data_IF_924654874847
#
_entry.id   IF_924654874847
#
_cell.length_a   1.000
_cell.length_b   1.000
_cell.length_c   1.000
_cell.angle_alpha   90.00
_cell.angle_beta   90.00
_cell.angle_gamma   90.00
#
_symmetry.space_group_name_H-M   'P 1'
#
loop_
_entity.id
_entity.type
_entity.pdbx_description
1 polymer ?
#
# COMPACT_ATOMS: atom_id res chain seq x y z
N UNK A 1 41.21 43.22 32.14
CA UNK A 1 40.97 43.02 31.31
C UNK A 1 40.68 41.78 31.02
N UNK A 2 38.91 41.38 31.17
CA UNK A 2 38.43 40.45 31.18
C UNK A 2 37.69 40.21 29.71
N UNK A 3 38.06 39.33 29.26
CA UNK A 3 37.52 38.32 28.31
C UNK A 3 36.30 38.10 28.24
N UNK A 4 34.92 38.19 27.17
CA UNK A 4 33.91 37.50 27.38
C UNK A 4 34.05 36.85 26.00
N UNK A 5 33.73 35.82 26.20
CA UNK A 5 33.64 34.59 25.18
C UNK A 5 32.05 34.70 25.05
N UNK A 6 31.76 35.01 24.09
CA UNK A 6 30.04 35.08 23.42
C UNK A 6 29.99 33.49 23.03
N UNK A 7 29.53 32.76 23.50
CA UNK A 7 28.94 31.28 23.24
C UNK A 7 27.49 31.65 22.37
N UNK A 8 27.78 31.16 21.39
CA UNK A 8 27.40 31.16 20.20
C UNK A 8 26.05 30.03 19.96
N UNK A 9 25.31 29.83 21.19
CA UNK A 9 24.70 28.67 20.54
C UNK A 9 23.95 28.51 19.66
N UNK A 10 24.34 27.66 18.48
CA UNK A 10 23.07 27.64 17.25
C UNK A 10 21.80 26.45 18.42
N UNK A 11 21.28 26.81 18.49
CA UNK A 11 20.43 26.39 18.38
C UNK A 11 19.41 25.12 17.33
N UNK A 12 19.73 24.20 17.44
CA UNK A 12 19.21 23.11 16.18
C UNK A 12 17.59 23.23 16.40
N UNK A 13 17.16 24.43 15.08
CA UNK A 13 15.96 24.59 14.78
C UNK A 13 15.44 22.83 13.68
N UNK A 14 15.62 21.44 14.73
CA UNK A 14 14.82 20.54 14.54
C UNK A 14 13.33 20.99 14.43
N UNK A 15 12.97 21.20 13.33
CA UNK A 15 11.86 20.81 12.74
C UNK A 15 12.00 19.39 12.48
N UNK A 16 12.20 18.57 13.08
CA UNK A 16 11.26 17.12 13.03
C UNK A 16 9.89 17.79 12.51
N UNK A 17 9.72 17.62 11.47
CA UNK A 17 8.13 16.56 11.19
C UNK A 17 7.69 16.01 11.48
N UNK A 18 7.78 15.91 12.73
CA UNK A 18 6.21 14.82 13.82
C UNK A 18 5.38 14.41 12.37
N UNK A 19 5.64 13.93 11.43
CA UNK A 19 4.42 13.23 10.73
C UNK A 19 4.02 12.64 11.78
N UNK A 20 2.69 12.91 11.99
CA UNK A 20 1.43 12.04 12.97
C UNK A 20 1.68 10.90 12.83
N UNK A 21 2.36 9.85 14.15
CA UNK A 21 2.70 8.46 13.68
C UNK A 21 1.29 7.44 13.77
N UNK A 22 0.10 8.44 13.95
CA UNK A 22 -1.10 8.26 13.54
C UNK A 22 -1.55 7.70 12.32
N UNK A 23 -0.95 8.96 11.35
CA UNK A 23 -1.26 8.65 9.88
C UNK A 23 -1.19 7.85 8.92
N UNK A 24 0.85 6.95 9.37
CA UNK A 24 0.88 6.10 8.66
C UNK A 24 0.61 4.88 9.13
N UNK A 25 0.57 4.33 10.34
CA UNK A 25 -0.11 3.70 11.18
C UNK A 25 -1.75 3.28 10.51
N UNK A 26 -2.65 4.25 10.48
CA UNK A 26 -4.00 4.12 9.17
C UNK A 26 -3.84 3.79 7.92
N UNK A 27 -2.62 4.22 7.14
CA UNK A 27 -2.46 3.84 6.03
C UNK A 27 -1.73 2.58 5.36
N UNK A 28 -0.71 1.83 6.59
CA UNK A 28 -0.52 0.47 6.52
C UNK A 28 -1.98 0.19 7.23
N UNK A 29 -2.61 -0.07 8.17
CA UNK A 29 -3.50 -0.86 8.13
C UNK A 29 -4.69 -0.68 7.46
N UNK A 30 -4.72 0.04 6.82
CA UNK A 30 -6.10 -0.09 5.36
C UNK A 30 -5.75 -0.33 4.20
N UNK A 31 -4.33 -0.67 3.85
CA UNK A 31 -3.42 -1.11 2.81
C UNK A 31 -3.95 -3.19 3.59
N UNK A 32 -3.51 -3.03 4.53
CA UNK A 32 -3.04 -4.44 4.86
C UNK A 32 -4.42 -4.92 4.90
N UNK A 33 -5.64 -4.36 5.36
CA UNK A 33 -7.00 -4.88 5.55
C UNK A 33 -7.41 -5.28 4.46
N UNK A 34 -7.26 -4.31 3.15
CA UNK A 34 -7.42 -4.18 1.94
C UNK A 34 -6.91 -5.66 1.22
N UNK A 35 -6.00 -5.28 1.07
CA UNK A 35 -4.91 -6.73 0.34
C UNK A 35 -5.49 -8.26 1.09
N UNK A 36 -5.69 -8.11 2.23
CA UNK A 36 -6.00 -9.89 2.37
C UNK A 36 -7.16 -10.04 2.19
N UNK A 37 -8.12 -8.72 2.20
CA UNK A 37 -9.45 -9.06 2.00
C UNK A 37 -9.50 -9.73 1.03
N UNK A 38 -9.15 -8.80 -0.14
CA UNK A 38 -9.29 -8.97 -1.86
C UNK A 38 -8.56 -10.82 -1.51
N UNK A 39 -7.20 -10.91 -1.44
CA UNK A 39 -6.62 -12.17 -1.06
C UNK A 39 -7.77 -13.54 -0.42
N UNK A 40 -8.58 -13.12 0.49
CA UNK A 40 -9.44 -14.31 1.28
C UNK A 40 -10.87 -14.44 0.04
N UNK A 41 -10.75 -13.20 -0.50
CA UNK A 41 -12.41 -13.46 -1.32
C UNK A 41 -11.41 -14.31 -2.83
N UNK A 42 -10.63 -13.95 -3.63
CA UNK A 42 -9.87 -14.56 -4.44
C UNK A 42 -9.69 -16.22 -4.46
N UNK A 43 -9.37 -16.68 -2.81
CA UNK A 43 -9.39 -17.76 -2.51
C UNK A 43 -11.02 -18.21 -2.47
N UNK A 44 -11.49 -17.88 -1.82
CA UNK A 44 -13.14 -18.40 -1.45
C UNK A 44 -13.82 -18.65 -2.77
N UNK A 45 -13.65 -17.41 -3.49
CA UNK A 45 -14.46 -17.47 -4.95
C UNK A 45 -13.83 -18.53 -5.96
N UNK A 46 -12.64 -19.20 -5.78
CA UNK A 46 -12.39 -20.19 -6.67
C UNK A 46 -10.96 -20.55 -6.73
N UNK A 47 -10.18 -19.59 -6.53
CA UNK A 47 -8.74 -19.89 -6.86
C UNK A 47 -7.97 -20.65 -6.04
N UNK A 48 -7.78 -22.21 -6.44
CA UNK A 48 -7.26 -22.82 -6.14
C UNK A 48 -6.35 -23.92 -6.52
N UNK A 49 -5.55 -23.42 -8.19
CA UNK A 49 -4.86 -24.19 -8.59
C UNK A 49 -3.54 -22.68 -9.13
N UNK A 50 -2.04 -22.86 -9.06
CA UNK A 50 -1.30 -21.63 -9.28
C UNK A 50 -1.63 -21.85 -10.75
N UNK A 51 -1.10 -20.83 -11.38
CA UNK A 51 -1.18 -20.89 -12.49
C UNK A 51 -0.13 -21.76 -13.63
N UNK A 52 0.17 -22.66 -14.46
CA UNK A 52 1.56 -23.61 -14.53
C UNK A 52 1.09 -25.02 -14.02
N UNK A 53 0.15 -25.02 -12.82
CA UNK A 53 -0.21 -26.86 -12.87
C UNK A 53 -1.41 -26.87 -13.90
N UNK A 54 -1.21 -28.09 -14.91
CA UNK A 54 -1.54 -28.42 -15.77
C UNK A 54 -3.45 -28.35 -15.66
N UNK A 55 -4.30 -27.92 -16.53
CA UNK A 55 -5.52 -28.06 -17.13
C UNK A 55 -6.28 -27.27 -16.30
N UNK A 56 -7.17 -26.13 -16.67
CA UNK A 56 -8.22 -25.18 -15.91
C UNK A 56 -8.29 -25.07 -15.10
N UNK A 57 -7.05 -24.01 -14.40
CA UNK A 57 -6.96 -23.67 -13.34
C UNK A 57 -8.25 -22.10 -13.30
N UNK A 58 -8.46 -22.88 -11.97
CA UNK A 58 -10.38 -22.00 -11.66
C UNK A 58 -9.33 -20.71 -11.29
N UNK A 59 -10.05 -19.24 -11.76
CA UNK A 59 -9.85 -17.94 -11.59
C UNK A 59 -10.73 -17.47 -10.55
N UNK A 60 -10.19 -16.71 -9.15
CA UNK A 60 -11.21 -16.35 -8.60
C UNK A 60 -11.60 -14.94 -8.41
N UNK A 61 -12.54 -14.49 -8.14
CA UNK A 61 -13.77 -13.31 -8.39
C UNK A 61 -12.42 -11.88 -8.42
N UNK A 62 -10.88 -12.14 -8.32
CA UNK A 62 -10.14 -10.71 -8.00
C UNK A 62 -9.00 -11.32 -8.34
N UNK A 63 -8.93 -12.42 -9.48
CA UNK A 63 -7.55 -13.16 -10.09
C UNK A 63 -7.67 -14.44 -9.74
N UNK A 64 -6.21 -15.02 -9.94
CA UNK A 64 -5.77 -15.98 -9.68
C UNK A 64 -4.76 -16.17 -8.61
N UNK A 65 -4.62 -17.56 -7.78
CA UNK A 65 -3.68 -18.01 -6.48
C UNK A 65 -2.43 -17.21 -6.19
N UNK A 66 -1.95 -16.95 -7.60
CA UNK A 66 -0.54 -16.19 -7.67
C UNK A 66 -1.10 -14.40 -6.66
N UNK A 67 -1.91 -14.02 -7.31
CA UNK A 67 -2.35 -12.79 -7.05
C UNK A 67 -3.11 -12.66 -6.01
N UNK A 68 -3.32 -13.93 -5.08
CA UNK A 68 -3.44 -14.04 -4.16
C UNK A 68 -2.66 -14.17 -3.37
N UNK A 69 -1.58 -14.71 -3.30
CA UNK A 69 -0.73 -15.09 -3.35
C UNK A 69 -0.15 -13.33 -1.99
N UNK A 70 0.21 -12.58 -3.84
CA UNK A 70 1.25 -11.36 -3.83
C UNK A 70 0.20 -10.60 -2.30
N UNK A 71 -1.17 -10.73 -2.89
CA UNK A 71 -1.81 -9.63 -1.95
C UNK A 71 -1.61 -9.87 -0.69
N UNK A 72 -1.85 -11.49 0.04
CA UNK A 72 -1.49 -11.99 1.43
C UNK A 72 -0.01 -11.11 1.84
N UNK A 73 0.81 -11.32 0.91
CA UNK A 73 2.33 -10.95 1.39
C UNK A 73 2.48 -9.63 2.09
N UNK A 74 1.95 -8.49 0.63
CA UNK A 74 1.97 -7.40 0.96
C UNK A 74 1.16 -6.68 2.10
N UNK A 75 0.20 -7.34 1.96
CA UNK A 75 -0.79 -7.41 3.27
C UNK A 75 -0.79 -7.47 4.45
N UNK A 76 0.45 -9.02 4.72
CA UNK A 76 1.09 -9.09 6.08
C UNK A 76 2.24 -8.30 6.06
N UNK A 77 3.26 -7.93 5.46
CA UNK A 77 4.18 -6.80 5.67
C UNK A 77 3.91 -5.10 5.58
N UNK A 78 2.39 -4.92 5.33
CA UNK A 78 1.78 -3.60 5.43
C UNK A 78 1.26 -3.69 7.22
N UNK A 79 1.32 -5.24 7.83
CA UNK A 79 0.57 -5.43 9.41
C UNK A 79 1.40 -5.18 9.82
N UNK A 80 2.77 -5.56 9.35
CA UNK A 80 4.05 -5.73 10.27
C UNK A 80 5.03 -4.29 10.73
N UNK A 81 4.78 -3.44 9.37
CA UNK A 81 4.74 -2.35 9.14
C UNK A 81 4.01 -1.04 10.20
N UNK A 82 2.62 -1.19 10.38
CA UNK A 82 1.71 -0.63 11.31
C UNK A 82 2.50 -1.38 12.54
N UNK A 83 2.38 -1.86 12.82
CA UNK A 83 3.55 -2.74 14.29
C UNK A 83 4.51 -1.82 14.64
N UNK A 84 5.39 -1.63 13.93
CA UNK A 84 7.01 -0.98 13.66
C UNK A 84 6.67 0.66 13.56
N UNK A 85 7.20 1.19 14.26
CA UNK A 85 7.10 3.10 14.53
C UNK A 85 8.46 3.28 13.04
N UNK A 86 9.50 3.21 13.51
CA UNK A 86 10.59 3.79 12.78
C UNK A 86 10.24 3.05 11.34
N UNK A 87 9.53 1.96 10.85
CA UNK A 87 9.67 1.58 9.66
C UNK A 87 8.38 1.68 8.29
N UNK A 88 7.47 2.26 9.93
CA UNK A 88 6.04 2.58 9.02
C UNK A 88 6.17 3.54 7.93
N UNK A 89 6.48 4.72 7.97
CA UNK A 89 6.44 5.59 6.66
C UNK A 89 7.13 5.04 5.21
N UNK A 90 8.69 3.96 5.60
CA UNK A 90 9.08 3.68 4.31
C UNK A 90 8.75 2.62 3.96
N UNK A 91 7.47 1.65 4.90
CA UNK A 91 6.84 0.88 4.35
C UNK A 91 5.89 1.28 3.36
N UNK A 92 4.85 2.50 3.86
CA UNK A 92 3.81 2.71 3.38
C UNK A 92 3.99 3.23 1.81
N UNK A 93 5.60 3.79 1.92
CA UNK A 93 5.62 4.21 0.37
C UNK A 93 5.82 3.36 -0.53
N UNK A 94 6.69 2.35 -0.21
CA UNK A 94 7.40 1.32 -0.44
C UNK A 94 5.65 0.62 -1.18
N UNK A 95 5.19 -0.23 -0.17
CA UNK A 95 3.82 -0.74 -0.39
C UNK A 95 2.63 0.06 -1.13
N UNK A 96 2.49 1.45 -1.17
CA UNK A 96 2.16 2.18 -1.85
C UNK A 96 2.66 2.11 -3.41
N UNK A 97 3.99 2.42 -3.81
CA UNK A 97 4.24 2.25 -4.64
C UNK A 97 3.87 0.41 -5.39
N UNK A 98 4.18 -0.42 -4.79
CA UNK A 98 3.89 -1.74 -4.98
C UNK A 98 2.55 -1.58 -5.55
N UNK A 99 1.29 -1.08 -4.67
CA UNK A 99 -0.08 -1.18 -4.94
C UNK A 99 -0.14 -0.23 -6.27
N UNK A 100 0.31 1.02 -6.62
CA UNK A 100 0.42 1.70 -7.52
C UNK A 100 0.57 0.89 -8.79
N UNK A 101 1.40 0.20 -9.18
CA UNK A 101 2.30 -0.56 -10.10
C UNK A 101 1.33 -2.00 -10.53
N UNK A 102 0.86 -2.98 -9.07
CA UNK A 102 -0.67 -3.65 -9.57
C UNK A 102 -1.75 -2.85 -10.18
N UNK A 103 -1.92 -1.79 -9.93
CA UNK A 103 -2.91 -1.01 -10.48
C UNK A 103 -2.97 -0.53 -12.23
N UNK A 104 -1.50 -0.11 -12.74
CA UNK A 104 -0.88 -0.35 -13.76
C UNK A 104 -0.91 -0.83 -14.64
N UNK A 105 -0.68 -2.33 -14.11
CA UNK A 105 -0.23 -3.50 -14.44
C UNK A 105 -2.04 -4.02 -14.99
N UNK A 106 -2.82 -3.88 -13.98
CA UNK A 106 -4.23 -4.11 -14.25
C UNK A 106 -4.48 -3.67 -15.10
N UNK A 107 -4.35 -2.27 -15.17
CA UNK A 107 -4.77 -1.46 -16.36
C UNK A 107 -4.29 -1.51 -18.20
N UNK A 108 -2.87 -2.02 -17.89
CA UNK A 108 -2.42 -2.50 -19.56
C UNK A 108 -3.21 -3.87 -19.72
N UNK A 109 -2.53 -4.56 -18.85
CA UNK A 109 -3.22 -5.78 -19.12
C UNK A 109 -5.04 -6.11 -19.80
N UNK A 110 -5.87 -4.73 -19.34
CA UNK A 110 -7.74 -4.87 -19.87
C UNK A 110 -7.20 -3.74 -21.00
N UNK A 111 -6.51 -3.08 -21.36
CA UNK A 111 -6.19 -2.48 -22.66
C UNK A 111 -5.61 -3.09 -23.61
N UNK A 112 -4.93 -3.78 -23.21
CA UNK A 112 -3.95 -4.35 -24.34
C UNK A 112 -3.96 -5.59 -24.21
N UNK A 113 -4.85 -6.66 -24.19
CA UNK A 113 -5.01 -8.08 -23.93
C UNK A 113 -3.28 -8.62 -24.38
N UNK A 114 -2.60 -9.38 -24.00
CA UNK A 114 -1.39 -9.92 -24.46
C UNK A 114 -1.54 -11.12 -24.16
N UNK A 115 -1.79 -11.62 -25.05
CA UNK A 115 -1.61 -13.10 -25.07
C UNK A 115 -2.56 -14.08 -24.09
N UNK A 116 -2.52 -15.59 -24.55
CA UNK A 116 -3.66 -16.41 -24.16
C UNK A 116 -3.59 -16.69 -22.05
N UNK A 117 -2.39 -16.49 -22.02
CA UNK A 117 -2.57 -16.85 -20.65
C UNK A 117 -2.04 -15.35 -19.58
N UNK A 118 -3.19 -14.90 -19.12
CA UNK A 118 -2.60 -13.75 -18.43
C UNK A 118 -1.83 -13.65 -16.66
N UNK A 119 -0.75 -13.88 -16.42
CA UNK A 119 -0.31 -14.52 -15.89
C UNK A 119 -1.05 -14.23 -14.01
N UNK A 120 -1.62 -13.35 -13.70
CA UNK A 120 -2.69 -12.55 -12.41
C UNK A 120 -3.90 -12.71 -12.64
N UNK A 121 -4.58 -13.69 -14.28
CA UNK A 121 -5.92 -13.28 -14.09
C UNK A 121 -6.69 -12.35 -13.89
N UNK A 122 -5.98 -10.90 -14.37
CA UNK A 122 -6.88 -9.35 -14.21
C UNK A 122 -7.96 -9.53 -14.68
N UNK A 123 -8.67 -8.96 -13.92
CA UNK A 123 -10.42 -8.93 -13.98
C UNK A 123 -10.75 -7.12 -14.02
N UNK A 124 -12.06 -7.15 -14.48
CA UNK A 124 -12.59 -5.53 -13.96
C UNK A 124 -13.03 -5.33 -12.85
N UNK A 125 -13.46 -6.44 -11.88
CA UNK A 125 -13.44 -6.23 -10.44
C UNK A 125 -12.20 -5.75 -9.56
N UNK A 126 -11.26 -6.35 -9.84
CA UNK A 126 -9.78 -6.62 -9.41
C UNK A 126 -9.01 -4.93 -9.37
N UNK A 127 -9.30 -4.58 -10.88
CA UNK A 127 -8.81 -3.15 -11.45
C UNK A 127 -9.92 -2.06 -10.52
N UNK A 128 -10.93 -2.39 -10.11
CA UNK A 128 -12.15 -1.59 -9.19
C UNK A 128 -11.54 -1.47 -8.42
N UNK A 129 -11.63 -2.57 -7.82
CA UNK A 129 -10.72 -2.84 -6.09
C UNK A 129 -9.59 -1.80 -5.76
N UNK A 130 -8.57 -2.06 -6.96
CA UNK A 130 -7.17 -1.45 -6.88
C UNK A 130 -7.48 0.26 -6.64
N UNK A 131 -7.71 0.58 -7.86
CA UNK A 131 -8.62 2.12 -8.03
C UNK A 131 -9.02 2.78 -6.74
N UNK A 132 -10.19 2.06 -6.16
CA UNK A 132 -10.97 2.48 -5.21
C UNK A 132 -10.00 2.54 -3.81
N UNK A 133 -9.13 1.43 -3.44
CA UNK A 133 -7.97 1.64 -2.46
C UNK A 133 -6.84 2.51 -2.05
N UNK A 134 -6.83 3.13 -4.02
CA UNK A 134 -5.85 4.12 -4.25
C UNK A 134 -5.98 5.24 -4.03
N UNK A 135 -7.25 5.09 -4.33
CA UNK A 135 -8.29 6.77 -4.11
C UNK A 135 -8.64 6.99 -2.35
N UNK A 136 -8.60 5.79 -1.80
CA UNK A 136 -8.40 5.95 -0.23
C UNK A 136 -7.28 5.99 0.69
N UNK A 137 -6.15 5.51 -0.12
CA UNK A 137 -4.68 5.70 0.35
C UNK A 137 -4.50 7.26 0.20
N UNK A 138 -4.94 7.60 -0.70
CA UNK A 138 -4.57 8.98 -1.47
C UNK A 138 -5.29 10.64 -0.31
N UNK A 139 -6.61 9.81 0.04
CA UNK A 139 -8.03 10.65 0.93
C UNK A 139 -6.85 10.83 2.06
N UNK A 140 -6.71 9.20 3.00
CA UNK A 140 -6.25 9.35 3.87
C UNK A 140 -4.84 10.17 4.03
N UNK A 141 -4.21 9.77 3.21
CA UNK A 141 -2.58 10.81 3.67
C UNK A 141 -3.38 12.46 3.13
N UNK A 142 -4.03 12.64 2.56
CA UNK A 142 -4.12 14.18 2.37
C UNK A 142 -5.20 14.51 3.58
N UNK A 143 -5.77 13.73 4.07
CA UNK A 143 -6.79 14.09 5.43
C UNK A 143 -5.71 14.11 6.79
N UNK A 144 -4.82 13.37 6.67
CA UNK A 144 -4.32 13.02 7.59
C UNK A 144 -2.85 14.58 7.77
N UNK A 145 -2.35 15.38 7.00
CA UNK A 145 -1.50 16.43 6.76
C UNK A 145 -2.13 17.47 6.84
N UNK A 146 -3.68 17.37 7.41
CA UNK A 146 -4.25 18.86 7.52
C UNK A 146 -3.57 19.86 8.51
N UNK A 147 -3.38 21.02 8.20
CA UNK A 147 -1.99 22.33 8.90
C UNK A 147 -2.57 22.24 10.49
N UNK A 148 -2.21 22.19 11.59
CA UNK A 148 -2.49 23.15 12.86
C UNK A 148 -3.13 24.20 13.18
N UNK A 149 -4.09 24.29 13.36
CA UNK A 149 -4.81 26.07 13.27
C UNK A 149 -3.81 27.09 13.83
N UNK A 150 -3.85 27.76 13.15
CA UNK A 150 -2.81 29.11 13.85
C UNK A 150 -3.57 29.16 15.20
N UNK A 151 -2.62 29.60 16.41
CA UNK A 151 -3.54 29.58 17.42
C UNK A 151 -3.51 31.44 16.89
N UNK A 152 -4.64 32.60 17.52
CA UNK A 152 -5.06 33.68 17.31
C UNK A 152 -4.60 34.27 18.48
#
# INVERSE_FOLDING_TARGET
MSTHAHHFRLVPTQRHHQAHPVAGAAECLFLAAGLITIAIITYATGATIMPGASDDGTVGAFGNPLAAVLHLAFGAFALVAALHPPLRRIFAEILGLAFFGFTVYDLVALIFPAAEEEPLGVSWPLLVAHVTALALCVVITFSTESPEAKPA
#
